data_IF_183949316486
#
_entry.id   IF_183949316486
#
_cell.length_a   1.000
_cell.length_b   1.000
_cell.length_c   1.000
_cell.angle_alpha   90.00
_cell.angle_beta   90.00
_cell.angle_gamma   90.00
#
_symmetry.space_group_name_H-M   'P 1'
#
loop_
_entity.id
_entity.type
_entity.pdbx_description
1 polymer ?
#
# COMPACT_ATOMS: atom_id res chain seq x y z
N UNK A 1 15.85 -17.26 8.80
CA UNK A 1 16.08 -15.68 9.44
C UNK A 1 14.15 -15.56 9.07
N UNK A 2 13.36 -14.91 10.03
CA UNK A 2 12.54 -14.39 9.92
C UNK A 2 12.19 -13.18 8.63
N UNK A 3 11.81 -13.68 7.48
CA UNK A 3 11.89 -12.62 6.35
C UNK A 3 10.79 -12.17 6.56
N UNK A 4 10.88 -10.27 6.92
CA UNK A 4 9.65 -9.58 6.77
C UNK A 4 9.86 -9.13 5.35
N UNK A 5 9.19 -9.36 4.85
CA UNK A 5 9.42 -8.32 3.41
C UNK A 5 8.38 -6.98 3.53
N UNK A 6 9.12 -6.06 2.79
CA UNK A 6 8.34 -4.64 3.28
C UNK A 6 8.71 -3.50 1.69
N UNK A 7 7.57 -2.59 1.66
CA UNK A 7 7.86 -2.53 0.91
C UNK A 7 6.89 -0.35 0.99
N UNK A 8 7.73 0.27 0.79
CA UNK A 8 7.70 2.02 0.78
C UNK A 8 7.54 2.43 -0.63
N UNK A 9 6.26 2.93 -1.09
CA UNK A 9 6.56 3.77 -2.24
C UNK A 9 6.98 5.15 -1.92
N UNK A 10 8.06 5.23 -2.62
CA UNK A 10 9.11 6.84 -2.82
C UNK A 10 8.45 7.37 -3.89
N UNK A 11 8.00 9.16 -3.92
CA UNK A 11 7.72 9.37 -4.99
C UNK A 11 8.88 10.73 -4.92
N UNK A 12 9.03 11.49 -5.88
CA UNK A 12 9.86 12.38 -6.01
C UNK A 12 9.25 13.54 -6.49
N UNK A 13 8.95 14.51 -5.60
CA UNK A 13 7.83 15.64 -6.00
C UNK A 13 8.52 17.16 -6.05
N UNK A 14 8.44 18.06 -7.10
CA UNK A 14 8.85 19.38 -7.13
C UNK A 14 8.13 20.13 -5.91
N UNK A 15 8.62 20.58 -5.10
CA UNK A 15 8.75 21.61 -3.81
C UNK A 15 9.46 22.85 -4.18
N UNK A 16 8.80 24.10 -4.00
CA UNK A 16 8.98 25.30 -4.03
C UNK A 16 9.31 25.56 -2.30
N UNK A 17 10.93 25.77 -2.45
CA UNK A 17 11.79 25.98 -0.96
C UNK A 17 12.51 27.17 -0.75
N UNK A 18 11.90 28.33 0.17
CA UNK A 18 12.94 29.42 -0.04
C UNK A 18 13.03 30.13 -1.67
N UNK A 19 11.61 29.99 -2.47
CA UNK A 19 11.77 30.75 -3.58
C UNK A 19 12.86 29.58 -4.97
N UNK A 20 13.15 28.49 -4.66
CA UNK A 20 13.53 27.25 -5.44
C UNK A 20 12.98 26.12 -5.63
N UNK A 21 12.70 25.92 -6.52
CA UNK A 21 11.68 24.53 -7.34
C UNK A 21 13.30 23.59 -6.93
N UNK A 22 13.01 22.50 -5.80
CA UNK A 22 13.54 21.69 -5.48
C UNK A 22 12.75 20.31 -5.41
N UNK A 23 13.66 19.31 -6.23
CA UNK A 23 13.14 17.69 -6.23
C UNK A 23 13.76 17.51 -4.42
N UNK A 24 12.34 16.89 -3.83
CA UNK A 24 12.51 16.23 -2.86
C UNK A 24 12.13 14.64 -2.70
N UNK A 25 12.45 13.59 -2.23
CA UNK A 25 11.93 12.32 -2.27
C UNK A 25 11.22 12.40 -0.97
N UNK A 26 10.26 11.83 -1.09
CA UNK A 26 8.81 11.69 0.17
C UNK A 26 8.21 10.16 -0.30
N UNK A 27 7.84 9.55 0.81
CA UNK A 27 6.83 8.49 1.22
C UNK A 27 5.31 8.87 0.28
N UNK A 28 5.00 7.76 -0.39
CA UNK A 28 3.76 8.42 -0.98
C UNK A 28 2.56 8.34 -0.41
N UNK A 29 2.63 7.54 0.65
CA UNK A 29 1.86 7.18 1.92
C UNK A 29 3.03 7.72 3.12
N UNK A 30 2.92 8.62 3.85
CA UNK A 30 3.52 9.67 4.81
C UNK A 30 3.11 8.86 6.45
N UNK A 31 4.15 8.08 6.80
CA UNK A 31 3.85 7.01 8.19
C UNK A 31 2.90 6.13 7.40
N UNK A 32 3.44 5.11 6.46
CA UNK A 32 2.92 3.88 6.53
C UNK A 32 3.73 3.15 5.68
N UNK A 33 3.71 1.79 6.00
CA UNK A 33 4.22 0.92 4.85
C UNK A 33 3.65 -0.07 4.66
N UNK A 34 3.84 -0.99 3.45
CA UNK A 34 3.53 -1.95 3.37
C UNK A 34 4.29 -3.29 3.67
N UNK A 35 3.48 -4.45 4.50
CA UNK A 35 4.42 -5.52 5.00
C UNK A 35 3.51 -7.02 4.38
N UNK A 36 5.10 -7.78 4.26
CA UNK A 36 4.39 -8.78 3.63
C UNK A 36 5.15 -9.98 4.81
N UNK A 37 4.23 -11.26 5.40
CA UNK A 37 4.51 -11.88 5.99
C UNK A 37 3.63 -13.19 6.22
N UNK A 38 4.03 -14.19 6.68
CA UNK A 38 3.58 -15.52 6.71
C UNK A 38 3.08 -15.15 8.38
N UNK A 39 1.77 -15.56 8.65
CA UNK A 39 1.46 -15.69 10.00
C UNK A 39 1.37 -16.47 10.86
N UNK A 40 1.71 -17.77 10.22
CA UNK A 40 2.14 -19.12 10.70
C UNK A 40 3.54 -19.07 11.27
N UNK A 41 4.12 -18.50 10.85
CA UNK A 41 5.32 -17.91 10.74
C UNK A 41 6.22 -17.31 11.91
N UNK A 42 5.09 -15.88 11.61
CA UNK A 42 5.37 -14.60 12.92
C UNK A 42 3.82 -14.05 12.71
N UNK A 43 3.82 -13.75 14.35
CA UNK A 43 2.81 -13.19 14.88
C UNK A 43 2.39 -11.85 14.25
N UNK A 44 1.42 -11.11 14.04
CA UNK A 44 1.26 -9.73 14.03
C UNK A 44 2.22 -8.99 15.43
N UNK A 45 2.11 -9.46 16.62
CA UNK A 45 2.27 -8.77 17.81
C UNK A 45 4.02 -8.79 17.74
N UNK A 46 4.90 -9.58 16.85
CA UNK A 46 6.20 -9.65 16.71
C UNK A 46 6.40 -7.89 15.33
N UNK A 47 5.42 -8.44 14.55
CA UNK A 47 5.39 -7.76 13.86
C UNK A 47 5.53 -5.91 13.92
N UNK A 48 4.52 -5.95 15.35
CA UNK A 48 4.27 -4.52 15.99
C UNK A 48 5.32 -4.39 17.11
N UNK A 49 5.96 -5.31 17.36
CA UNK A 49 7.28 -5.19 17.84
C UNK A 49 8.46 -4.55 17.50
N UNK A 50 8.30 -4.54 16.47
CA UNK A 50 9.88 -4.02 15.45
C UNK A 50 9.87 -2.36 15.50
N UNK A 51 10.63 -2.06 16.39
CA UNK A 51 11.40 -0.46 16.48
C UNK A 51 10.90 0.43 15.45
N UNK A 52 9.96 1.17 15.35
CA UNK A 52 9.54 2.42 14.27
C UNK A 52 8.11 1.69 13.84
N UNK A 53 7.61 0.51 14.21
CA UNK A 53 5.83 0.80 13.79
C UNK A 53 5.69 0.27 14.98
N UNK A 54 4.51 1.77 14.66
CA UNK A 54 3.50 2.68 15.62
C UNK A 54 2.48 1.42 15.76
N UNK A 55 1.48 0.94 14.83
CA UNK A 55 0.18 -0.14 14.77
C UNK A 55 0.30 -0.57 13.37
N UNK A 56 -0.42 -1.72 13.34
CA UNK A 56 -1.19 -2.15 12.07
C UNK A 56 -1.86 -1.50 11.75
N UNK A 57 -2.82 -1.32 11.07
CA UNK A 57 -3.44 -0.38 10.39
C UNK A 57 -4.81 -2.01 10.53
N UNK A 58 -6.38 -1.81 11.04
CA UNK A 58 -7.07 -2.29 11.24
C UNK A 58 -8.85 -1.77 10.29
N UNK A 59 -9.59 -2.50 9.70
CA UNK A 59 -10.52 -2.32 9.83
C UNK A 59 -12.00 -2.69 10.73
N UNK A 60 -12.23 -2.10 11.52
CA UNK A 60 -12.56 -2.84 12.81
C UNK A 60 -12.09 -3.94 13.88
N UNK A 61 -12.12 -4.96 13.57
CA UNK A 61 -11.83 -6.08 14.16
C UNK A 61 -10.53 -6.74 13.29
N UNK A 62 -10.74 -6.22 11.71
CA UNK A 62 -10.00 -7.34 10.84
C UNK A 62 -8.80 -6.41 10.70
N UNK A 63 -7.30 -6.98 10.26
CA UNK A 63 -6.01 -6.12 10.03
C UNK A 63 -6.60 -5.85 8.27
N UNK A 64 -6.22 -4.36 7.76
CA UNK A 64 -6.36 -4.42 6.78
C UNK A 64 -5.34 -5.25 6.01
N UNK A 65 -5.92 -5.29 4.69
CA UNK A 65 -5.12 -6.55 3.90
C UNK A 65 -5.07 -5.28 2.49
N UNK A 66 -4.26 -5.69 1.74
CA UNK A 66 -3.95 -5.22 0.82
C UNK A 66 -4.39 -5.82 -0.72
N UNK A 67 -4.98 -5.55 -2.03
CA UNK A 67 -5.27 -6.46 -2.93
C UNK A 67 -3.71 -6.58 -3.15
N UNK A 68 -3.02 -7.49 -3.89
CA UNK A 68 -2.17 -8.00 -4.42
C UNK A 68 -1.98 -7.13 -6.07
N UNK A 69 -3.15 -7.29 -6.67
CA UNK A 69 -3.55 -6.37 -7.57
C UNK A 69 -2.74 -4.80 -8.07
N UNK A 70 -2.85 -4.42 -6.74
CA UNK A 70 -2.71 -2.68 -6.25
C UNK A 70 -1.27 -3.06 -5.89
N UNK A 71 -1.02 -3.78 -5.17
CA UNK A 71 0.41 -3.87 -4.70
C UNK A 71 1.44 -3.81 -5.74
N UNK A 72 1.01 -5.08 -6.49
CA UNK A 72 1.83 -5.48 -7.23
C UNK A 72 1.53 -4.16 -8.77
N UNK A 73 0.62 -3.21 -9.03
CA UNK A 73 0.78 -2.17 -9.63
C UNK A 73 2.05 -1.51 -9.21
N UNK A 74 1.68 -0.98 -7.85
CA UNK A 74 2.58 0.24 -7.10
C UNK A 74 4.33 -0.19 -6.97
N UNK A 75 4.25 -1.63 -6.90
CA UNK A 75 5.71 -2.28 -7.34
C UNK A 75 6.37 -2.03 -8.64
N UNK A 76 5.94 -2.20 -9.15
CA UNK A 76 5.94 -2.01 -10.85
C UNK A 76 6.05 -0.44 -11.13
N UNK A 77 5.44 0.60 -10.63
CA UNK A 77 5.61 1.91 -10.78
C UNK A 77 7.03 2.72 -9.66
N UNK A 78 7.11 2.09 -8.55
CA UNK A 78 7.82 3.00 -7.56
C UNK A 78 9.18 1.59 -7.11
N UNK A 79 9.11 0.47 -7.34
CA UNK A 79 10.40 -0.67 -7.29
C UNK A 79 10.10 -1.98 -7.68
N UNK A 80 10.46 -1.47 -8.76
CA UNK A 80 10.29 -3.07 -9.87
C UNK A 80 11.26 -4.35 -9.34
N UNK A 81 12.40 -4.08 -8.23
CA UNK A 81 13.13 -4.88 -7.48
C UNK A 81 12.44 -6.03 -6.70
N UNK A 82 11.26 -5.00 -5.80
CA UNK A 82 10.49 -5.96 -5.16
C UNK A 82 9.78 -7.22 -5.96
N UNK A 83 10.34 -8.31 -4.72
CA UNK A 83 9.92 -9.65 -5.40
C UNK A 83 8.31 -9.89 -5.04
N UNK A 84 7.65 -9.27 -6.09
CA UNK A 84 6.52 -9.65 -6.04
C UNK A 84 6.04 -11.11 -5.86
N UNK A 85 4.86 -11.52 -5.31
CA UNK A 85 4.00 -12.74 -5.01
C UNK A 85 4.21 -13.74 -6.51
N UNK A 86 4.96 -14.64 -6.24
CA UNK A 86 4.56 -15.44 -7.70
C UNK A 86 3.62 -15.47 -8.33
N UNK A 87 3.32 -14.84 -9.59
CA UNK A 87 2.46 -14.79 -10.56
C UNK A 87 1.39 -15.40 -10.48
N UNK A 88 2.01 -16.90 -10.15
CA UNK A 88 0.88 -18.34 -10.15
C UNK A 88 -0.53 -18.20 -9.14
N UNK A 89 -0.49 -17.65 -8.27
CA UNK A 89 -1.41 -17.01 -7.41
C UNK A 89 -1.94 -15.95 -7.06
N UNK A 90 -1.64 -14.75 -7.79
CA UNK A 90 -2.19 -13.72 -7.89
C UNK A 90 -3.78 -14.03 -9.27
N UNK A 91 -4.85 -13.57 -8.80
CA UNK A 91 -5.90 -13.27 -9.51
C UNK A 91 -5.62 -12.81 -11.16
N UNK A 92 -5.36 -13.90 -12.24
CA UNK A 92 -5.06 -13.55 -13.26
C UNK A 92 -5.91 -12.30 -13.97
N UNK A 93 -6.26 -11.27 -13.17
CA UNK A 93 -7.56 -10.63 -13.38
C UNK A 93 -7.11 -9.15 -13.55
N UNK A 94 -7.31 -8.57 -14.91
CA UNK A 94 -6.39 -6.99 -14.39
C UNK A 94 -6.86 -6.43 -13.51
N UNK A 95 -6.45 -5.49 -12.90
CA UNK A 95 -6.96 -4.39 -12.01
C UNK A 95 -8.14 -3.36 -12.29
N UNK A 96 -9.00 -3.54 -11.97
CA UNK A 96 -10.14 -2.84 -13.07
C UNK A 96 -10.25 -1.30 -12.88
N UNK A 97 -10.28 -0.45 -14.08
CA UNK A 97 -10.02 0.77 -14.00
C UNK A 97 -10.02 1.66 -13.69
N UNK A 98 -11.35 1.24 -12.52
CA UNK A 98 -11.88 2.58 -11.32
C UNK A 98 -10.94 2.62 -10.19
N UNK A 99 -10.23 1.63 -10.35
CA UNK A 99 -9.24 1.19 -8.93
C UNK A 99 -7.68 1.79 -9.62
N UNK A 100 -7.63 1.63 -10.88
CA UNK A 100 -6.45 2.20 -11.65
C UNK A 100 -6.33 3.86 -11.48
N UNK A 101 -7.46 4.36 -11.12
CA UNK A 101 -8.13 5.67 -11.73
C UNK A 101 -7.95 6.46 -10.01
N UNK A 102 -8.19 5.75 -9.18
CA UNK A 102 -8.27 6.07 -7.91
C UNK A 102 -7.14 6.34 -7.26
N UNK A 103 -6.21 5.50 -7.53
CA UNK A 103 -4.88 4.89 -7.04
C UNK A 103 -3.97 6.40 -7.79
N UNK A 104 -4.24 6.85 -9.24
CA UNK A 104 -3.75 8.30 -10.45
C UNK A 104 -4.09 9.08 -8.92
N UNK A 105 -5.53 9.20 -8.89
CA UNK A 105 -5.94 10.62 -8.21
C UNK A 105 -5.20 10.68 -6.60
N UNK A 106 -5.37 9.21 -6.30
CA UNK A 106 -4.47 9.24 -4.88
C UNK A 106 -2.29 10.52 -5.12
N UNK A 107 -1.79 9.50 -6.25
CA UNK A 107 -0.81 10.05 -6.59
C UNK A 107 -0.72 11.58 -6.58
N UNK A 108 -1.73 12.26 -7.41
CA UNK A 108 -1.52 13.29 -7.51
C UNK A 108 -2.16 14.47 -6.41
N UNK A 109 -2.48 13.95 -5.43
CA UNK A 109 -2.53 14.63 -4.26
C UNK A 109 -0.96 15.42 -3.60
N UNK A 110 -1.49 16.35 -3.10
CA UNK A 110 -0.13 17.21 -2.59
C UNK A 110 0.50 17.04 -1.13
N UNK A 111 -0.27 16.46 -0.24
CA UNK A 111 -0.24 15.63 0.64
C UNK A 111 0.02 14.22 0.66
N UNK A 112 1.38 13.51 0.84
CA UNK A 112 1.34 12.44 2.18
C UNK A 112 0.73 11.55 3.04
N UNK A 113 0.25 12.22 3.95
CA UNK A 113 -0.74 12.64 4.63
C UNK A 113 -2.02 12.21 4.13
N UNK A 114 -2.41 13.22 3.00
CA UNK A 114 -3.99 12.63 2.27
C UNK A 114 -3.88 11.84 1.66
N UNK A 115 -2.76 11.40 0.73
CA UNK A 115 -3.11 10.13 0.21
C UNK A 115 -3.23 9.05 1.03
N UNK A 116 -2.72 9.14 2.04
CA UNK A 116 -2.59 7.83 3.47
C UNK A 116 -4.22 7.68 3.47
N UNK A 117 -4.88 8.66 3.88
CA UNK A 117 -6.07 8.66 4.36
C UNK A 117 -7.10 8.07 3.20
N UNK A 118 -6.75 9.02 2.02
CA UNK A 118 -7.17 8.42 0.51
C UNK A 118 -7.37 7.16 0.32
N UNK A 119 -6.07 6.22 0.26
CA UNK A 119 -5.76 4.94 0.17
C UNK A 119 -6.58 4.17 1.25
N UNK A 120 -6.43 4.43 2.55
CA UNK A 120 -7.43 3.78 3.37
C UNK A 120 -8.35 3.46 2.92
N UNK A 121 -9.34 4.80 2.40
CA UNK A 121 -11.01 4.63 2.07
C UNK A 121 -11.17 3.76 0.70
N UNK A 122 -10.03 4.03 -0.36
CA UNK A 122 -10.15 3.07 -1.18
C UNK A 122 -9.67 1.21 -1.13
N UNK A 123 -9.29 1.66 0.46
CA UNK A 123 -8.96 -0.38 0.43
C UNK A 123 -10.01 -0.70 1.39
N UNK A 124 -10.89 0.52 2.04
CA UNK A 124 -12.15 0.07 2.69
C UNK A 124 -13.17 -0.38 1.71
N UNK A 125 -13.62 0.20 0.92
CA UNK A 125 -14.45 0.86 0.20
C UNK A 125 -14.39 -0.61 -0.99
N UNK A 126 -13.17 -0.87 -1.67
CA UNK A 126 -12.49 -2.44 -2.17
C UNK A 126 -13.19 -3.45 -1.65
N UNK A 127 -12.94 -3.94 -0.57
CA UNK A 127 -13.45 -4.74 0.56
C UNK A 127 -14.94 -5.05 0.47
N UNK A 128 -15.88 -3.94 1.04
CA UNK A 128 -17.19 -4.04 0.81
C UNK A 128 -17.70 -4.65 -0.31
N UNK A 129 -17.20 -4.08 -2.00
CA UNK A 129 -17.82 -4.35 -3.09
C UNK A 129 -17.15 -6.25 -3.03
N UNK A 130 -15.98 -6.55 -2.78
CA UNK A 130 -15.68 -7.89 -2.87
C UNK A 130 -16.45 -8.81 -1.75
N UNK A 131 -16.69 -8.22 -0.91
CA UNK A 131 -17.68 -8.95 0.15
C UNK A 131 -19.51 -8.98 -0.45
N UNK A 132 -19.35 -8.24 -0.85
CA UNK A 132 -21.10 -8.55 -1.61
C UNK A 132 -21.02 -10.04 -3.24
N UNK A 133 -19.72 -10.06 -4.00
CA UNK A 133 -19.67 -11.03 -4.92
C UNK A 133 -19.86 -12.56 -4.10
N UNK A 134 -20.21 -12.98 -2.97
CA UNK A 134 -19.58 -14.43 -2.48
C UNK A 134 -20.84 -14.83 -2.36
N UNK A 135 -21.87 -14.26 -2.45
CA UNK A 135 -23.69 -14.93 -2.84
C UNK A 135 -24.13 -15.47 -3.79
N UNK A 136 -23.79 -15.72 -5.09
CA UNK A 136 -24.13 -16.33 -6.43
C UNK A 136 -24.12 -18.29 -6.03
#
# INVERSE_FOLDING_TARGET
>A
MQDIRYFCPMLTVKKQRRGKTQEESEALFANYLFVHFNPDQLSVTRVQATRGVARLVRFGETLARVPDEVLIDLARRYNPLVALPEEGKVCSQPMCTALQQALADIERESSGEVRALRFLQLLQDHRQLASRHRVE
#
